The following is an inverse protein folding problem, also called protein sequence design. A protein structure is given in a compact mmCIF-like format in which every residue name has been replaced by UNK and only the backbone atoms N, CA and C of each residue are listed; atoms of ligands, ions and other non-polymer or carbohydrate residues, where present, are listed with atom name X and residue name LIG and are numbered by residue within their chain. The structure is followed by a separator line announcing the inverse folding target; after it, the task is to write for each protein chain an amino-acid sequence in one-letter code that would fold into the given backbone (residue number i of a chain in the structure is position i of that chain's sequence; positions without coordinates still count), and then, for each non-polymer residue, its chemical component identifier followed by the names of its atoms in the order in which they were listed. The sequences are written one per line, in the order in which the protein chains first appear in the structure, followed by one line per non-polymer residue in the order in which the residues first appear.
data_IF_384776288075
#
_entry.id   IF_384776288075
#
_cell.length_a   1.000
_cell.length_b   1.000
_cell.length_c   1.000
_cell.angle_alpha   90.00
_cell.angle_beta   90.00
_cell.angle_gamma   90.00
#
_symmetry.space_group_name_H-M   'P 1'
#
loop_
_entity.id
_entity.type
_entity.pdbx_description
1 polymer ?
#
# COMPACT_ATOMS: atom_id res chain seq x y z
N UNK A 1 -5.63 -1.20 28.34
CA UNK A 1 -6.48 -0.59 26.87
C UNK A 1 -8.26 -0.63 27.29
N UNK A 2 -8.50 -1.29 28.34
CA UNK A 2 -10.38 -0.98 28.33
C UNK A 2 -10.20 0.26 29.36
N UNK A 3 -9.13 0.94 30.22
CA UNK A 3 -9.71 2.13 30.60
C UNK A 3 -9.83 3.40 29.63
N UNK A 4 -8.78 3.48 28.54
CA UNK A 4 -9.04 3.92 27.19
C UNK A 4 -10.41 4.06 26.66
N UNK A 5 -11.07 3.18 26.40
CA UNK A 5 -12.52 2.97 25.72
C UNK A 5 -13.45 3.19 26.74
N UNK A 6 -13.66 3.00 28.10
CA UNK A 6 -14.39 3.72 29.17
C UNK A 6 -14.41 5.58 29.18
N UNK A 7 -13.22 6.20 29.35
CA UNK A 7 -13.12 7.52 29.40
C UNK A 7 -13.68 8.31 27.66
N UNK A 8 -13.73 7.29 26.63
CA UNK A 8 -14.10 8.02 25.49
C UNK A 8 -15.78 7.70 25.50
N UNK A 9 -16.24 6.73 26.34
CA UNK A 9 -17.87 6.47 26.35
C UNK A 9 -18.23 7.89 27.44
N UNK A 10 -17.55 7.86 28.35
CA UNK A 10 -17.93 8.89 29.10
C UNK A 10 -18.16 10.32 28.37
N UNK A 11 -17.12 10.91 27.90
CA UNK A 11 -17.23 12.05 27.21
C UNK A 11 -18.18 12.06 25.89
N UNK A 12 -18.61 10.99 25.08
CA UNK A 12 -20.10 11.30 24.28
C UNK A 12 -20.93 11.27 25.14
N UNK A 13 -21.12 11.01 25.85
CA UNK A 13 -22.14 10.75 27.08
C UNK A 13 -22.40 12.17 27.82
N UNK A 14 -21.81 13.15 27.16
CA UNK A 14 -22.25 14.50 28.73
C UNK A 14 -23.33 14.95 27.65
N UNK A 15 -24.66 15.50 28.28
CA UNK A 15 -25.59 16.04 27.75
C UNK A 15 -25.19 17.80 27.83
N UNK A 16 -25.14 18.04 26.23
CA UNK A 16 -24.78 19.39 26.67
C UNK A 16 -23.81 20.16 25.42
N UNK A 17 -23.18 18.94 25.01
CA UNK A 17 -22.49 19.65 23.78
C UNK A 17 -22.81 19.36 22.40
N UNK A 18 -22.61 20.09 21.33
CA UNK A 18 -23.02 19.79 20.18
C UNK A 18 -22.55 18.82 19.36
N UNK A 19 -22.25 17.78 19.60
CA UNK A 19 -21.11 16.41 19.28
C UNK A 19 -22.49 15.84 18.31
N UNK A 20 -23.20 15.48 18.50
CA UNK A 20 -24.01 14.46 17.71
C UNK A 20 -24.59 14.99 16.04
N UNK A 21 -24.56 16.27 16.24
CA UNK A 21 -24.85 17.29 15.06
C UNK A 21 -23.74 17.04 13.88
N UNK A 22 -22.09 17.19 14.77
CA UNK A 22 -21.55 16.98 14.00
C UNK A 22 -21.15 15.53 13.26
N UNK A 23 -20.76 14.76 14.39
CA UNK A 23 -20.63 12.85 13.50
C UNK A 23 -21.80 12.56 12.86
N UNK A 24 -23.06 12.93 12.62
CA UNK A 24 -23.89 12.81 12.00
C UNK A 24 -23.49 13.43 10.51
N UNK A 25 -22.89 14.55 10.90
CA UNK A 25 -22.56 14.69 9.28
C UNK A 25 -21.38 14.30 8.26
N UNK A 26 -20.58 13.97 9.58
CA UNK A 26 -19.33 13.57 8.95
C UNK A 26 -19.63 12.37 8.14
N UNK A 27 -20.24 11.45 8.73
CA UNK A 27 -20.91 10.08 8.45
C UNK A 27 -21.88 10.33 7.25
N UNK A 28 -22.48 11.37 7.21
CA UNK A 28 -23.10 11.88 5.52
C UNK A 28 -22.11 12.53 4.71
N UNK A 29 -21.30 12.32 4.90
CA UNK A 29 -20.31 13.35 4.33
C UNK A 29 -19.48 12.00 3.45
N UNK A 30 -19.17 10.85 4.13
CA UNK A 30 -18.49 9.99 4.20
C UNK A 30 -19.14 8.90 3.12
N UNK A 31 -20.43 9.21 3.27
CA UNK A 31 -21.69 8.49 2.55
C UNK A 31 -21.22 9.14 1.03
N UNK A 32 -21.52 10.25 0.89
CA UNK A 32 -21.15 11.10 -0.26
C UNK A 32 -20.51 10.63 -1.16
N UNK A 33 -19.07 10.61 -0.48
CA UNK A 33 -18.01 10.62 -0.87
C UNK A 33 -17.48 8.67 -1.61
N UNK A 34 -17.83 8.19 -0.62
CA UNK A 34 -17.34 6.66 -1.12
C UNK A 34 -18.92 6.25 -2.56
N UNK A 35 -20.20 6.83 -2.16
CA UNK A 35 -21.02 6.74 -2.98
C UNK A 35 -20.41 7.21 -4.50
N UNK A 36 -20.02 8.57 -4.32
CA UNK A 36 -19.57 9.15 -5.78
C UNK A 36 -17.98 8.37 -6.50
N UNK A 37 -17.40 7.64 -5.04
CA UNK A 37 -16.05 6.49 -6.26
C UNK A 37 -16.48 5.31 -6.40
N UNK A 38 -17.81 4.90 -6.11
CA UNK A 38 -18.53 3.25 -6.35
C UNK A 38 -19.79 3.43 -7.12
N UNK A 39 -19.87 4.32 -8.12
CA UNK A 39 -20.98 4.01 -8.96
C UNK A 39 -22.03 3.09 -9.39
N UNK A 40 -20.65 1.91 -8.74
CA UNK A 40 -22.01 0.65 -9.52
C UNK A 40 -22.43 0.19 -8.57
N UNK A 41 -21.97 0.46 -7.05
CA UNK A 41 -22.52 0.37 -6.05
C UNK A 41 -24.36 0.63 -5.68
N UNK A 42 -25.35 -0.42 -5.44
CA UNK A 42 -26.46 0.53 -5.05
C UNK A 42 -26.44 1.22 -3.89
N UNK A 43 -27.28 2.53 -4.11
CA UNK A 43 -27.04 3.56 -3.08
C UNK A 43 -27.14 2.52 -1.03
N UNK A 44 -27.58 1.94 -0.97
CA UNK A 44 -27.72 0.50 0.03
C UNK A 44 -26.38 0.08 0.33
N UNK A 45 -26.19 -0.11 -0.80
CA UNK A 45 -24.31 -0.88 -0.46
C UNK A 45 -23.55 0.15 -0.14
N UNK A 46 -23.39 1.22 -0.88
CA UNK A 46 -22.30 2.62 -1.10
C UNK A 46 -22.50 2.67 0.77
N UNK A 47 -23.97 2.83 1.20
CA UNK A 47 -23.71 3.47 2.33
C UNK A 47 -23.65 2.24 3.44
N UNK A 48 -23.85 0.89 3.58
CA UNK A 48 -23.08 -0.10 4.00
C UNK A 48 -21.64 -0.19 4.38
N UNK A 49 -20.72 0.20 3.31
CA UNK A 49 -19.57 0.04 2.94
C UNK A 49 -18.93 1.67 3.35
N UNK A 50 -19.42 2.90 3.44
CA UNK A 50 -19.54 4.23 3.88
C UNK A 50 -19.16 3.86 5.41
N UNK A 51 -20.40 3.24 6.20
CA UNK A 51 -20.70 3.24 7.72
C UNK A 51 -19.39 1.71 8.37
N UNK A 52 -19.48 0.89 8.03
CA UNK A 52 -18.68 0.18 7.62
C UNK A 52 -16.84 0.83 7.81
N UNK A 53 -16.49 1.44 7.04
CA UNK A 53 -15.29 1.63 6.96
C UNK A 53 -14.96 2.94 7.61
N UNK A 54 -16.21 3.97 8.04
CA UNK A 54 -15.94 5.01 9.24
C UNK A 54 -16.18 4.58 10.52
N UNK A 55 -16.91 3.50 10.56
CA UNK A 55 -16.71 2.95 12.13
C UNK A 55 -15.64 1.97 12.16
N UNK A 56 -14.70 1.51 11.55
CA UNK A 56 -13.77 1.05 11.65
C UNK A 56 -12.75 1.83 11.54
N UNK A 57 -12.55 2.99 11.49
CA UNK A 57 -11.53 4.53 12.06
C UNK A 57 -12.00 4.67 13.22
N UNK A 58 -12.93 4.86 13.83
CA UNK A 58 -13.83 5.56 14.92
C UNK A 58 -13.47 3.89 16.16
N UNK A 59 -13.74 2.70 15.88
CA UNK A 59 -13.26 1.64 16.75
C UNK A 59 -12.08 1.13 16.69
N UNK A 60 -11.42 1.12 15.39
CA UNK A 60 -9.79 0.95 15.60
C UNK A 60 -10.51 -1.10 15.27
N UNK A 61 -11.63 -1.63 14.40
CA UNK A 61 -11.88 -3.07 14.50
C UNK A 61 -12.84 -2.56 13.23
N UNK A 62 -12.26 -3.98 12.77
CA UNK A 62 -13.00 -4.36 11.64
C UNK A 62 -14.02 -5.39 12.14
N UNK A 63 -14.31 -5.81 12.82
CA UNK A 63 -14.90 -6.66 13.91
C UNK A 63 -16.49 -6.22 13.71
N UNK A 64 -17.60 -7.05 13.05
CA UNK A 64 -18.94 -7.06 12.85
C UNK A 64 -19.84 -6.27 14.14
N UNK A 65 -19.32 -6.90 15.06
CA UNK A 65 -20.00 -6.51 16.60
C UNK A 65 -19.50 -5.46 17.34
N UNK A 66 -18.48 -4.93 16.98
CA UNK A 66 -18.38 -3.94 17.53
C UNK A 66 -18.22 -2.98 16.83
N UNK A 67 -18.58 -2.55 15.67
CA UNK A 67 -19.00 -1.60 14.40
C UNK A 67 -20.07 -1.04 14.61
N UNK A 68 -21.24 -2.37 15.02
CA UNK A 68 -22.61 -2.34 14.64
C UNK A 68 -22.73 -1.66 15.65
N UNK A 69 -22.20 -2.41 17.08
CA UNK A 69 -22.50 -1.48 18.66
C UNK A 69 -22.08 -0.16 18.54
N UNK A 70 -21.28 0.12 18.01
CA UNK A 70 -20.85 2.23 17.68
C UNK A 70 -21.96 2.86 16.93
N UNK A 71 -22.41 1.95 15.67
CA UNK A 71 -22.97 2.52 14.80
C UNK A 71 -24.28 2.83 15.17
N UNK A 72 -24.87 1.67 15.76
CA UNK A 72 -26.37 1.77 16.99
C UNK A 72 -26.61 2.71 17.23
N UNK A 73 -25.39 3.50 18.25
CA UNK A 73 -25.09 4.43 19.13
C UNK A 73 -25.31 5.51 18.13
N UNK A 74 -24.38 5.72 17.59
CA UNK A 74 -24.32 6.84 16.65
C UNK A 74 -25.59 6.96 15.72
N UNK A 75 -26.02 6.07 15.45
CA UNK A 75 -27.18 6.63 14.36
C UNK A 75 -28.59 6.61 15.13
N UNK A 76 -28.57 6.50 16.27
CA UNK A 76 -30.14 6.16 17.48
C UNK A 76 -30.66 4.79 17.00
N UNK A 77 -30.03 3.91 16.60
CA UNK A 77 -30.95 2.41 15.95
C UNK A 77 -30.52 1.55 16.20
N UNK A 78 -31.00 0.07 16.40
CA UNK A 78 -30.71 -0.75 16.83
C UNK A 78 -29.97 -1.40 16.34
N UNK A 79 -28.79 -2.34 17.50
CA UNK A 79 -27.91 -3.19 17.30
C UNK A 79 -27.87 -4.21 16.52
N UNK A 80 -28.88 -5.02 16.36
CA UNK A 80 -29.37 -5.81 15.50
C UNK A 80 -29.56 -5.46 13.92
N UNK A 81 -30.25 -3.84 14.02
CA UNK A 81 -30.19 -3.57 12.68
C UNK A 81 -28.59 -2.95 11.68
N UNK A 82 -28.04 -2.71 12.10
CA UNK A 82 -26.54 -2.63 12.06
C UNK A 82 -25.66 -3.61 12.13
N UNK A 83 -26.01 -4.51 12.64
CA UNK A 83 -25.48 -5.87 12.67
C UNK A 83 -25.69 -6.52 11.49
N UNK A 84 -27.27 -6.56 11.17
CA UNK A 84 -27.84 -7.57 9.81
C UNK A 84 -27.30 -6.61 8.78
N UNK A 85 -27.42 -5.42 8.15
CA UNK A 85 -27.06 -4.54 7.31
C UNK A 85 -25.31 -4.97 7.19
N UNK A 86 -24.43 -4.88 7.99
CA UNK A 86 -23.19 -5.14 8.17
C UNK A 86 -22.80 -6.62 7.29
N UNK A 87 -23.88 -7.64 7.92
CA UNK A 87 -23.59 -9.19 8.17
C UNK A 87 -23.98 -9.49 6.38
N UNK A 88 -25.01 -9.09 6.04
CA UNK A 88 -25.83 -9.09 4.97
C UNK A 88 -24.60 -8.06 3.73
N UNK A 89 -24.33 -7.51 3.88
CA UNK A 89 -22.76 -7.03 2.96
C UNK A 89 -21.77 -7.86 2.56
N UNK A 90 -21.50 -9.32 3.46
CA UNK A 90 -20.73 -10.18 3.25
C UNK A 90 -21.35 -11.54 2.81
N UNK A 91 -22.81 -11.28 2.44
CA UNK A 91 -23.34 -12.40 2.03
C UNK A 91 -23.80 -12.68 0.99
N UNK A 92 -23.96 -13.77 0.11
CA UNK A 92 -24.37 -14.02 -1.13
C UNK A 92 -25.70 -13.71 -1.50
N UNK A 93 -26.20 -13.74 -2.40
CA UNK A 93 -28.04 -13.33 -2.46
C UNK A 93 -28.53 -14.05 -2.71
N UNK A 94 -28.36 -15.31 -2.26
CA UNK A 94 -29.62 -16.43 -1.85
C UNK A 94 -29.62 -16.23 -0.29
N UNK A 95 -28.58 -15.70 0.67
CA UNK A 95 -28.21 -15.90 2.07
C UNK A 95 -28.54 -14.31 2.74
N UNK A 96 -29.27 -13.60 1.70
CA UNK A 96 -29.21 -12.80 2.19
C UNK A 96 -30.89 -12.52 2.26
N UNK A 97 -31.52 -11.65 3.25
CA UNK A 97 -32.73 -11.18 3.69
C UNK A 97 -33.40 -10.53 2.51
N UNK A 98 -34.98 -10.13 2.40
CA UNK A 98 -35.84 -9.07 1.60
C UNK A 98 -35.55 -9.37 0.05
N UNK A 99 -36.35 -8.45 -0.50
CA UNK A 99 -36.15 -8.24 -1.58
C UNK A 99 -35.39 -7.33 -2.62
N UNK A 100 -34.70 -7.80 -3.74
CA UNK A 100 -33.87 -7.11 -4.58
C UNK A 100 -32.22 -7.19 -3.73
N UNK A 101 -32.34 -8.96 -3.64
CA UNK A 101 -30.79 -9.58 -2.96
C UNK A 101 -29.76 -9.35 -4.09
N UNK A 102 -28.97 -8.61 -3.45
CA UNK A 102 -27.93 -8.80 -4.47
C UNK A 102 -26.11 -8.91 -4.34
N UNK A 103 -25.88 -9.96 -3.97
CA UNK A 103 -24.32 -10.33 -3.91
C UNK A 103 -22.67 -8.76 -4.54
N UNK A 104 -22.35 -8.34 -3.58
CA UNK A 104 -21.02 -7.42 -3.75
C UNK A 104 -20.28 -8.56 -4.30
N UNK A 105 -20.24 -8.20 -6.22
CA UNK A 105 -19.21 -8.91 -6.86
C UNK A 105 -18.00 -7.99 -6.25
N UNK A 106 -16.84 -8.37 -5.68
CA UNK A 106 -15.36 -7.63 -5.48
C UNK A 106 -14.56 -6.92 -6.50
N UNK A 107 -14.52 -7.92 -7.83
CA UNK A 107 -13.86 -7.53 -8.54
C UNK A 107 -14.04 -6.46 -9.61
N UNK A 108 -15.45 -5.79 -9.70
CA UNK A 108 -16.10 -4.90 -10.43
C UNK A 108 -15.26 -3.56 -9.58
N UNK A 109 -15.08 -3.53 -8.56
CA UNK A 109 -14.96 -2.32 -7.40
C UNK A 109 -12.98 -2.18 -7.26
N UNK A 110 -12.20 -2.93 -7.98
CA UNK A 110 -10.76 -2.52 -8.04
C UNK A 110 -10.40 -1.40 -8.87
N UNK A 111 -11.08 -1.62 -10.10
CA UNK A 111 -10.45 -0.32 -10.89
C UNK A 111 -10.96 1.18 -10.78
N UNK A 112 -12.81 1.20 -9.88
CA UNK A 112 -12.82 2.66 -9.13
C UNK A 112 -11.91 2.55 -7.73
N UNK A 113 -11.88 1.96 -6.98
CA UNK A 113 -10.26 2.06 -6.29
C UNK A 113 -9.51 2.32 -6.29
N UNK A 114 -8.45 2.11 -7.65
CA UNK A 114 -7.30 2.23 -7.83
C UNK A 114 -7.34 3.25 -8.85
N UNK A 115 -8.46 3.67 -9.49
CA UNK A 115 -9.25 5.05 -10.11
C UNK A 115 -9.40 6.10 -8.37
N UNK A 116 -9.97 5.83 -7.74
CA UNK A 116 -9.83 6.69 -6.52
C UNK A 116 -8.35 7.27 -6.01
N UNK A 117 -7.19 6.36 -5.63
CA UNK A 117 -6.03 6.33 -5.72
C UNK A 117 -5.32 7.43 -6.48
N UNK A 118 -5.79 7.38 -7.89
CA UNK A 118 -4.91 7.74 -8.75
C UNK A 118 -5.89 9.29 -8.88
N UNK A 119 -6.76 9.74 -8.73
CA UNK A 119 -7.32 11.05 -8.48
C UNK A 119 -7.08 11.42 -7.18
N UNK A 120 -6.56 11.56 -6.38
CA UNK A 120 -5.98 11.80 -5.15
C UNK A 120 -4.63 12.22 -5.31
N UNK A 121 -3.79 11.40 -6.49
CA UNK A 121 -2.25 11.37 -6.70
C UNK A 121 -2.25 13.34 -7.28
N UNK A 122 -1.02 13.81 -7.02
CA UNK A 122 -0.90 15.67 -7.39
C UNK A 122 -0.63 14.86 -9.34
N UNK A 123 -1.22 16.27 -9.74
CA UNK A 123 -1.21 16.62 -10.68
C UNK A 123 0.38 17.02 -11.62
N UNK A 124 0.73 16.15 -12.55
CA UNK A 124 2.01 15.66 -13.21
C UNK A 124 2.70 14.68 -12.39
N UNK A 125 2.60 14.19 -11.74
CA UNK A 125 3.36 13.10 -11.15
C UNK A 125 2.56 11.76 -11.45
N UNK A 126 3.32 11.07 -12.45
CA UNK A 126 2.76 9.86 -13.11
C UNK A 126 3.87 8.47 -12.77
N UNK A 127 4.38 8.35 -11.76
CA UNK A 127 5.58 7.50 -10.90
C UNK A 127 4.23 6.47 -10.11
N UNK A 128 4.23 5.29 -10.14
CA UNK A 128 3.21 4.82 -9.42
C UNK A 128 4.14 3.19 -9.21
N UNK A 129 4.40 3.36 -7.81
CA UNK A 129 5.11 1.75 -7.86
C UNK A 129 4.06 0.89 -6.66
N UNK A 130 3.77 -0.37 -7.39
CA UNK A 130 3.22 -1.55 -6.97
C UNK A 130 4.04 -2.67 -6.51
N UNK A 131 3.49 -2.72 -5.26
CA UNK A 131 3.97 -4.23 -4.77
C UNK A 131 2.91 -5.55 -4.52
N UNK A 132 3.57 -6.60 -4.95
CA UNK A 132 2.94 -7.83 -5.41
C UNK A 132 3.63 -8.62 -3.89
N UNK A 133 2.45 -9.13 -3.09
CA UNK A 133 2.68 -10.60 -2.05
C UNK A 133 1.50 -10.85 -1.58
N UNK A 134 1.83 -11.90 -0.83
CA UNK A 134 0.64 -13.02 -0.51
C UNK A 134 0.52 -13.01 1.37
N UNK A 135 -0.26 -12.53 2.01
CA UNK A 135 -0.49 -12.69 3.14
C UNK A 135 -1.60 -13.55 3.81
N UNK A 136 -1.30 -14.23 5.03
CA UNK A 136 -2.52 -14.53 6.14
C UNK A 136 -4.01 -14.12 6.53
N UNK A 137 -5.03 -14.37 6.59
CA UNK A 137 -5.86 -13.92 7.10
C UNK A 137 -6.71 -14.46 7.82
N UNK A 138 -6.34 -14.84 9.31
CA UNK A 138 -6.69 -15.34 10.14
C UNK A 138 -5.98 -16.95 9.66
N UNK A 139 -6.60 -17.68 10.20
CA UNK A 139 -5.56 -19.34 9.90
C UNK A 139 -6.21 -19.91 8.16
N UNK A 140 -7.30 -19.21 7.80
CA UNK A 140 -8.28 -19.78 7.36
C UNK A 140 -8.11 -19.32 5.49
N UNK A 141 -7.39 -18.32 5.19
CA UNK A 141 -6.98 -17.89 4.11
C UNK A 141 -5.58 -17.24 3.63
N UNK A 142 -5.90 -17.07 2.22
CA UNK A 142 -4.60 -16.65 2.18
C UNK A 142 -5.00 -15.31 1.30
N UNK A 143 -4.32 -14.57 1.62
CA UNK A 143 -4.87 -13.40 0.15
C UNK A 143 -3.72 -12.53 -0.53
N UNK A 144 -3.82 -12.82 -2.04
CA UNK A 144 -2.96 -12.45 -3.29
C UNK A 144 -2.85 -10.95 -3.15
N UNK A 145 -2.55 -10.42 -3.04
CA UNK A 145 -2.64 -8.72 -2.99
C UNK A 145 -1.46 -7.97 -3.69
N UNK A 146 -1.98 -6.78 -4.87
CA UNK A 146 -1.51 -5.76 -5.27
C UNK A 146 -1.87 -4.93 -4.92
N UNK A 147 -0.33 -4.12 -3.98
CA UNK A 147 -0.85 -2.91 -3.17
C UNK A 147 -0.24 -1.39 -3.97
N UNK A 148 -0.82 -0.86 -4.06
CA UNK A 148 0.01 1.15 -4.27
C UNK A 148 0.71 1.29 -2.71
N UNK A 149 2.43 1.40 -3.23
CA UNK A 149 3.17 1.53 -1.74
C UNK A 149 3.08 3.29 -1.96
N UNK A 150 3.31 3.36 -0.79
CA UNK A 150 3.15 5.06 -0.33
C UNK A 150 3.42 5.21 1.08
N UNK A 151 4.85 6.11 1.21
CA UNK A 151 5.05 6.41 2.37
C UNK A 151 5.45 5.54 3.54
N UNK A 152 5.90 4.64 3.11
CA UNK A 152 5.99 3.16 3.85
C UNK A 152 4.82 2.44 4.32
N UNK A 153 3.64 2.76 3.92
CA UNK A 153 2.34 2.25 3.81
C UNK A 153 2.36 1.45 2.29
N UNK A 154 1.02 0.52 2.41
CA UNK A 154 0.18 -0.08 0.62
C UNK A 154 -0.85 0.23 1.20
N UNK A 155 -1.27 0.20 -0.05
CA UNK A 155 -2.78 0.27 0.01
C UNK A 155 -3.65 -0.74 -0.74
N UNK A 156 -4.31 -1.38 0.04
CA UNK A 156 -4.70 -2.60 -1.41
C UNK A 156 -5.47 -2.18 -2.47
N UNK A 157 -4.80 -2.62 -3.78
CA UNK A 157 -6.43 -2.37 -4.61
C UNK A 157 -7.02 -3.22 -5.78
N UNK A 158 -6.05 -4.44 -5.52
CA UNK A 158 -6.45 -5.70 -6.34
C UNK A 158 -6.28 -6.46 -5.59
N UNK A 159 -7.19 -7.79 -4.80
CA UNK A 159 -6.86 -8.99 -4.53
C UNK A 159 -7.43 -10.46 -4.58
N UNK A 160 -6.97 -11.48 -4.35
CA UNK A 160 -7.77 -12.63 -4.20
C UNK A 160 -7.65 -13.46 -2.90
N UNK A 161 -8.58 -13.65 -2.79
CA UNK A 161 -8.57 -14.71 -1.18
C UNK A 161 -8.49 -16.25 -1.73
N UNK A 162 -7.69 -16.81 -1.05
CA UNK A 162 -8.09 -18.09 -1.45
C UNK A 162 -7.92 -19.03 -0.12
N UNK A 163 -8.45 -20.32 -0.27
CA UNK A 163 -8.34 -20.79 1.30
C UNK A 163 -6.77 -21.49 1.67
N UNK A 164 -6.35 -21.23 2.78
CA UNK A 164 -4.90 -21.32 3.46
C UNK A 164 -4.77 -22.74 2.87
N UNK A 165 -5.15 -23.68 3.26
CA UNK A 165 -4.59 -24.78 2.57
C UNK A 165 -4.79 -25.35 0.85
N UNK A 166 -5.20 -24.11 0.35
CA UNK A 166 -5.39 -24.14 -1.69
C UNK A 166 -3.62 -24.16 -1.76
N UNK A 167 -3.01 -25.51 -2.26
CA UNK A 167 -1.87 -25.58 -2.63
C UNK A 167 -1.53 -25.14 -3.88
N UNK A 168 -0.68 -24.76 -4.56
CA UNK A 168 -0.42 -24.78 -5.65
C UNK A 168 -1.00 -23.48 -7.06
N UNK A 169 -0.99 -23.37 -7.77
CA UNK A 169 -0.61 -22.92 -9.22
C UNK A 169 -1.13 -21.21 -9.14
N UNK A 170 -0.74 -20.62 -8.12
CA UNK A 170 -1.52 -19.33 -8.20
C UNK A 170 -1.10 -18.41 -9.69
N UNK A 171 -0.51 -18.54 -10.45
CA UNK A 171 -0.08 -17.87 -11.33
C UNK A 171 -1.49 -17.18 -12.47
N UNK A 172 -2.58 -17.99 -12.43
CA UNK A 172 -3.64 -17.62 -12.95
C UNK A 172 -4.27 -16.34 -12.58
N UNK A 173 -4.67 -16.46 -10.66
CA UNK A 173 -4.66 -15.63 -10.05
C UNK A 173 -4.09 -14.03 -10.09
N UNK A 174 -2.70 -14.18 -10.41
CA UNK A 174 -1.90 -13.35 -10.84
C UNK A 174 -1.76 -12.07 -11.80
N UNK A 175 -2.37 -13.47 -12.63
CA UNK A 175 -2.23 -12.95 -14.18
C UNK A 175 -3.67 -11.87 -14.70
N UNK A 176 -4.76 -12.65 -13.96
CA UNK A 176 -5.75 -11.57 -13.42
C UNK A 176 -5.63 -10.50 -12.31
N UNK A 177 -4.86 -10.33 -11.62
CA UNK A 177 -5.17 -9.50 -10.30
C UNK A 177 -4.01 -8.04 -11.59
N UNK A 178 -3.26 -8.45 -12.31
CA UNK A 178 -2.29 -7.78 -13.09
C UNK A 178 -3.17 -7.06 -13.57
N UNK A 179 -3.98 -7.83 -14.73
CA UNK A 179 -5.39 -7.13 -16.03
C UNK A 179 -5.98 -6.66 -15.08
N UNK A 180 -6.36 -6.64 -14.00
CA UNK A 180 -7.47 -5.80 -13.27
C UNK A 180 -6.77 -4.46 -13.27
N UNK A 181 -5.38 -4.16 -12.70
CA UNK A 181 -4.59 -3.37 -11.91
C UNK A 181 -4.35 -2.62 -13.94
N UNK A 182 -3.87 -3.02 -14.63
CA UNK A 182 -3.83 -2.43 -15.90
C UNK A 182 -5.20 -1.48 -16.57
N UNK A 183 -6.23 -2.80 -16.08
CA UNK A 183 -7.48 -1.54 -16.63
C UNK A 183 -7.99 -0.69 -16.12
N UNK A 184 -6.81 0.19 -14.92
CA UNK A 184 -7.28 1.34 -14.42
C UNK A 184 -6.37 2.69 -14.45
N UNK A 185 -4.60 1.78 -14.70
CA UNK A 185 -3.54 2.72 -14.62
C UNK A 185 -3.59 3.53 -16.04
N UNK A 186 -3.31 4.78 -16.21
CA UNK A 186 -3.45 5.77 -17.58
C UNK A 186 -2.09 4.98 -18.26
N UNK A 187 -1.98 4.96 -19.31
CA UNK A 187 -0.78 4.20 -20.25
C UNK A 187 0.66 5.13 -20.77
N UNK A 188 0.39 6.56 -19.78
CA UNK A 188 1.58 7.24 -19.46
C UNK A 188 2.26 6.91 -18.29
N UNK A 189 1.65 6.38 -17.26
CA UNK A 189 2.01 6.37 -15.93
C UNK A 189 3.52 5.82 -16.08
N UNK A 190 4.34 5.61 -15.56
CA UNK A 190 5.95 4.74 -15.27
C UNK A 190 5.49 4.13 -13.88
N UNK A 191 5.13 2.72 -14.38
CA UNK A 191 4.49 1.98 -13.37
C UNK A 191 5.70 0.52 -12.52
N UNK A 192 6.69 0.75 -11.89
CA UNK A 192 7.33 -0.14 -11.30
C UNK A 192 6.41 -1.26 -10.29
N UNK A 193 6.81 -2.79 -10.94
CA UNK A 193 6.34 -3.78 -9.90
C UNK A 193 7.04 -4.74 -9.40
N UNK A 194 7.08 -4.72 -8.00
CA UNK A 194 7.95 -5.01 -7.06
C UNK A 194 6.99 -6.46 -6.69
N UNK A 195 8.00 -7.51 -6.62
CA UNK A 195 8.06 -8.46 -6.03
C UNK A 195 9.19 -9.41 -4.96
N UNK A 196 8.89 -10.15 -4.24
CA UNK A 196 9.82 -10.90 -3.87
C UNK A 196 10.48 -12.20 -4.63
N UNK A 197 11.66 -12.52 -3.93
CA UNK A 197 12.06 -13.48 -4.63
C UNK A 197 11.08 -15.27 -4.44
N UNK A 198 10.21 -15.21 -3.38
CA UNK A 198 8.93 -16.27 -3.02
C UNK A 198 8.37 -16.50 -4.56
N UNK A 199 8.08 -15.18 -5.42
CA UNK A 199 6.85 -15.12 -6.38
C UNK A 199 7.80 -14.81 -7.43
N UNK A 200 9.20 -14.85 -8.03
CA UNK A 200 9.65 -14.61 -9.28
C UNK A 200 9.92 -15.62 -9.99
N UNK A 201 9.00 -15.58 -11.47
CA UNK A 201 8.81 -16.44 -12.37
C UNK A 201 9.39 -15.77 -13.67
N UNK A 202 9.80 -16.30 -14.61
CA UNK A 202 9.66 -15.64 -15.88
C UNK A 202 8.43 -15.31 -16.71
N UNK A 203 7.48 -15.57 -15.91
CA UNK A 203 5.87 -15.68 -17.02
C UNK A 203 5.65 -14.26 -16.22
N UNK A 204 5.81 -14.33 -14.77
CA UNK A 204 5.45 -13.25 -14.25
C UNK A 204 6.32 -11.41 -14.62
N UNK A 205 7.46 -11.73 -14.83
CA UNK A 205 8.25 -10.85 -15.56
C UNK A 205 7.70 -10.13 -16.83
N UNK A 206 7.22 -11.11 -17.57
CA UNK A 206 6.61 -11.19 -18.89
C UNK A 206 5.17 -10.67 -18.65
N UNK A 207 4.33 -10.88 -18.18
CA UNK A 207 3.43 -10.16 -17.84
C UNK A 207 3.09 -8.87 -17.15
N UNK A 208 3.58 -8.69 -16.43
CA UNK A 208 4.00 -7.20 -15.73
C UNK A 208 4.38 -6.43 -16.89
N UNK A 209 5.75 -6.69 -18.17
CA UNK A 209 5.97 -5.75 -19.21
C UNK A 209 4.66 -6.23 -20.46
N UNK A 210 3.50 -6.57 -20.45
CA UNK A 210 3.06 -6.64 -21.19
C UNK A 210 1.72 -4.96 -21.38
N UNK A 211 1.53 -4.81 -19.91
CA UNK A 211 1.04 -3.18 -20.10
C UNK A 211 1.68 -2.17 -20.17
N UNK A 212 2.95 -2.14 -20.89
CA UNK A 212 4.23 -1.47 -20.60
C UNK A 212 5.04 -0.98 -19.07
N UNK A 213 4.68 -1.91 -18.09
CA UNK A 213 5.16 -1.77 -17.03
C UNK A 213 6.65 -2.40 -16.82
N UNK A 214 7.35 -2.24 -15.69
CA UNK A 214 8.59 -2.34 -15.10
C UNK A 214 8.73 -3.32 -14.20
N UNK A 215 8.79 -4.66 -14.21
CA UNK A 215 9.22 -5.74 -12.81
C UNK A 215 10.91 -5.54 -12.38
N UNK A 216 10.65 -5.27 -11.14
CA UNK A 216 11.78 -5.58 -10.19
C UNK A 216 11.22 -6.39 -9.29
N UNK A 217 12.11 -7.80 -9.79
CA UNK A 217 11.78 -9.06 -9.18
C UNK A 217 12.97 -9.41 -8.34
N UNK A 218 12.82 -9.72 -7.28
CA UNK A 218 14.06 -9.99 -6.29
C UNK A 218 14.17 -11.32 -6.81
N UNK A 219 15.57 -12.14 -7.45
CA UNK A 219 15.92 -13.56 -7.52
C UNK A 219 16.86 -13.96 -6.10
N UNK A 220 16.81 -15.18 -6.18
CA UNK A 220 18.21 -15.77 -5.42
C UNK A 220 19.11 -15.95 -6.03
N UNK A 221 20.29 -16.34 -5.12
CA UNK A 221 21.82 -16.21 -5.74
C UNK A 221 21.97 -17.34 -6.56
N UNK A 222 21.30 -18.32 -6.63
CA UNK A 222 21.25 -19.62 -7.14
C UNK A 222 20.87 -19.43 -8.78
N UNK A 223 21.55 -19.70 -9.47
CA UNK A 223 21.71 -19.63 -11.13
C UNK A 223 22.72 -18.89 -11.56
N UNK A 224 23.02 -18.46 -12.95
CA UNK A 224 24.09 -17.62 -13.84
C UNK A 224 23.78 -16.76 -14.68
N UNK A 225 24.46 -15.53 -14.70
CA UNK A 225 24.28 -14.53 -15.69
C UNK A 225 25.30 -14.75 -16.31
N UNK A 226 25.28 -13.97 -17.32
CA UNK A 226 26.70 -13.07 -18.73
C UNK A 226 25.58 -11.84 -19.16
N UNK A 227 26.61 -11.00 -18.60
CA UNK A 227 27.23 -9.69 -19.08
C UNK A 227 26.80 -9.31 -20.49
N UNK A 228 25.71 -8.71 -21.39
CA UNK A 228 26.11 -8.55 -22.65
C UNK A 228 27.67 -8.34 -23.50
N UNK A 229 27.78 -8.55 -24.26
CA UNK A 229 28.80 -8.77 -25.17
C UNK A 229 30.14 -9.51 -24.37
N UNK A 230 29.32 -10.19 -23.24
CA UNK A 230 30.59 -11.32 -22.71
C UNK A 230 29.81 -13.12 -23.04
N UNK A 231 30.87 -14.10 -22.97
CA UNK A 231 30.59 -15.47 -23.94
C UNK A 231 30.29 -16.11 -22.69
N UNK A 232 31.05 -15.99 -21.58
CA UNK A 232 30.28 -17.28 -20.47
C UNK A 232 29.61 -16.83 -19.40
N UNK A 233 28.74 -17.63 -18.89
CA UNK A 233 28.15 -17.30 -17.96
C UNK A 233 28.75 -17.78 -16.75
N UNK A 234 28.50 -17.21 -15.41
CA UNK A 234 28.90 -17.02 -14.50
C UNK A 234 28.10 -17.07 -13.56
N UNK A 235 27.95 -17.50 -11.62
CA UNK A 235 27.07 -17.70 -10.74
C UNK A 235 26.94 -16.40 -10.21
N UNK A 236 25.38 -16.25 -10.41
CA UNK A 236 25.26 -15.21 -9.61
C UNK A 236 25.38 -14.48 -8.19
N UNK A 237 25.97 -15.54 -7.58
CA UNK A 237 26.55 -15.24 -5.99
C UNK A 237 28.13 -14.79 -6.41
N UNK A 238 28.68 -14.08 -7.23
CA UNK A 238 29.92 -13.91 -7.52
C UNK A 238 29.65 -11.80 -8.33
N UNK A 239 28.35 -11.86 -8.49
CA UNK A 239 27.90 -10.47 -8.50
C UNK A 239 27.90 -9.57 -7.65
N UNK A 240 28.04 -9.76 -6.30
CA UNK A 240 28.46 -8.27 -5.21
C UNK A 240 28.63 -9.00 -4.55
N UNK A 241 29.87 -8.27 -3.13
CA UNK A 241 29.99 -8.87 -2.28
C UNK A 241 29.79 -7.95 -1.01
N UNK A 242 29.89 -8.94 0.26
CA UNK A 242 28.73 -7.69 1.35
C UNK A 242 30.10 -6.70 1.66
N UNK A 243 29.26 -5.72 1.83
CA UNK A 243 29.98 -3.95 1.99
C UNK A 243 30.18 -3.43 0.65
N UNK A 244 30.43 -4.01 -0.65
CA UNK A 244 30.71 -3.32 -1.72
C UNK A 244 29.54 -2.43 -2.40
N UNK A 245 29.87 -1.33 -3.28
CA UNK A 245 29.19 -0.60 -3.75
C UNK A 245 28.21 -1.49 -4.93
N UNK A 246 27.49 -2.10 -4.49
CA UNK A 246 26.62 -2.90 -5.69
C UNK A 246 26.93 -3.11 -7.30
N UNK A 247 26.33 -3.82 -8.19
CA UNK A 247 26.12 -3.55 -9.33
C UNK A 247 24.93 -3.51 -10.28
N UNK A 248 25.47 -3.45 -11.68
CA UNK A 248 24.16 -3.06 -12.22
C UNK A 248 25.00 -3.36 -13.75
N UNK A 249 23.95 -4.03 -14.63
CA UNK A 249 24.28 -4.34 -15.82
C UNK A 249 23.18 -4.72 -16.68
N UNK A 250 23.45 -4.77 -18.06
CA UNK A 250 22.50 -5.74 -18.87
C UNK A 250 23.28 -6.94 -18.92
N UNK A 251 22.38 -8.14 -18.94
CA UNK A 251 22.68 -9.08 -18.53
C UNK A 251 21.72 -10.00 -19.65
N UNK A 252 22.32 -11.55 -19.67
CA UNK A 252 21.09 -12.43 -20.03
C UNK A 252 21.43 -13.42 -18.47
N UNK A 253 20.09 -13.21 -18.01
CA UNK A 253 20.23 -14.60 -16.85
C UNK A 253 19.75 -15.59 -16.72
N UNK A 254 20.30 -16.64 -16.43
CA UNK A 254 19.74 -18.32 -16.40
C UNK A 254 20.47 -18.81 -17.90
N UNK A 255 21.11 -19.62 -17.69
CA UNK A 255 22.03 -20.39 -18.73
C UNK A 255 21.29 -21.20 -20.13
N UNK A 256 19.94 -21.96 -19.44
CA UNK A 256 19.07 -22.75 -19.92
C UNK A 256 18.52 -22.18 -21.17
N UNK A 257 18.36 -22.14 -22.32
CA UNK A 257 17.49 -21.89 -23.06
C UNK A 257 16.18 -21.32 -22.71
N UNK A 258 15.52 -22.33 -22.13
CA UNK A 258 14.12 -22.11 -21.80
C UNK A 258 13.84 -21.40 -20.75
N UNK A 259 14.90 -20.41 -19.70
CA UNK A 259 14.40 -20.20 -18.68
C UNK A 259 15.41 -18.46 -19.01
N UNK A 260 16.20 -18.66 -20.38
CA UNK A 260 16.90 -17.77 -20.13
C UNK A 260 15.94 -15.97 -20.21
N UNK A 261 16.87 -15.05 -19.62
CA UNK A 261 15.90 -13.97 -19.69
C UNK A 261 16.94 -12.47 -19.97
N UNK A 262 16.91 -12.17 -21.06
CA UNK A 262 17.63 -10.77 -21.16
C UNK A 262 17.08 -9.66 -20.18
N UNK A 263 18.01 -8.97 -19.53
CA UNK A 263 17.40 -8.32 -18.74
C UNK A 263 18.30 -6.83 -18.06
N UNK A 264 17.93 -6.38 -17.07
CA UNK A 264 19.07 -5.52 -16.75
C UNK A 264 19.13 -6.36 -15.29
N UNK A 265 20.34 -6.71 -14.74
CA UNK A 265 20.34 -6.96 -13.42
C UNK A 265 20.93 -6.12 -12.51
N UNK A 266 20.39 -5.88 -11.41
CA UNK A 266 20.69 -4.95 -10.15
C UNK A 266 21.48 -5.60 -8.89
N UNK A 267 22.38 -5.75 -7.93
CA UNK A 267 23.09 -6.38 -7.04
C UNK A 267 23.69 -5.44 -5.81
N UNK A 268 23.08 -5.46 -4.85
CA UNK A 268 23.21 -4.68 -3.66
C UNK A 268 23.47 -5.68 -2.41
N UNK A 269 24.53 -5.65 -2.19
CA UNK A 269 24.36 -6.21 -0.55
C UNK A 269 24.90 -5.51 0.71
N UNK A 270 24.21 -4.77 1.34
CA UNK A 270 24.13 -3.96 2.20
C UNK A 270 23.71 -4.31 3.99
N UNK A 271 24.14 -4.11 5.25
CA UNK A 271 23.80 -4.10 6.29
C UNK A 271 22.47 -3.43 6.43
N UNK A 272 21.42 -3.91 7.27
CA UNK A 272 21.77 -5.48 7.83
C UNK A 272 21.25 -6.54 7.31
N UNK A 273 21.49 -6.84 5.73
CA UNK A 273 20.67 -7.93 5.19
C UNK A 273 21.57 -8.80 5.19
N UNK A 274 21.07 -10.14 4.94
CA UNK A 274 21.68 -11.24 5.34
C UNK A 274 22.16 -11.64 4.02
N UNK A 275 21.57 -11.88 2.97
CA UNK A 275 21.41 -11.76 1.21
C UNK A 275 21.54 -10.69 0.18
N UNK A 276 22.01 -10.96 -0.32
CA UNK A 276 21.92 -9.92 -1.48
C UNK A 276 20.38 -9.46 -1.94
N UNK A 277 20.47 -8.37 -2.44
CA UNK A 277 19.27 -7.73 -3.23
C UNK A 277 19.94 -7.96 -4.82
N UNK A 278 19.23 -9.55 -5.31
CA UNK A 278 19.76 -9.42 -6.91
C UNK A 278 18.12 -9.42 -7.79
N UNK A 279 17.89 -8.16 -8.45
CA UNK A 279 16.92 -7.71 -8.53
C UNK A 279 16.74 -7.76 -10.66
N UNK A 280 15.60 -7.97 -10.86
CA UNK A 280 15.79 -8.46 -12.20
C UNK A 280 14.56 -6.94 -12.98
N UNK A 281 14.87 -6.12 -13.71
CA UNK A 281 14.03 -5.09 -14.44
C UNK A 281 14.94 -4.99 -15.83
N UNK A 282 13.19 -4.39 -16.40
CA UNK A 282 13.61 -4.11 -17.98
C UNK A 282 13.97 -2.78 -18.66
N UNK A 283 14.02 -1.91 -17.44
CA UNK A 283 14.52 -1.03 -17.39
C UNK A 283 16.44 -0.80 -18.23
N UNK A 284 16.77 0.05 -18.58
CA UNK A 284 18.02 0.15 -18.85
C UNK A 284 19.10 0.77 -17.54
N UNK A 285 20.35 -0.19 -17.54
CA UNK A 285 21.00 0.53 -16.27
C UNK A 285 21.40 1.67 -16.01
N UNK A 286 21.02 2.81 -16.66
CA UNK A 286 21.32 4.11 -16.73
C UNK A 286 19.78 5.14 -15.99
N UNK A 287 18.81 3.85 -16.38
CA UNK A 287 17.84 4.48 -16.08
C UNK A 287 16.64 3.95 -14.65
N UNK A 288 17.82 3.31 -13.73
CA UNK A 288 17.33 2.20 -12.91
C UNK A 288 17.90 2.30 -11.58
N UNK A 289 17.83 1.88 -10.54
CA UNK A 289 18.15 1.94 -9.15
C UNK A 289 18.34 1.08 -8.13
N UNK A 290 18.86 -0.17 -7.50
CA UNK A 290 18.48 -1.05 -6.67
C UNK A 290 18.02 -0.45 -5.33
N UNK A 291 17.99 1.01 -5.28
CA UNK A 291 17.50 1.37 -4.21
C UNK A 291 15.90 1.65 -4.12
N UNK A 292 15.20 1.32 -5.54
CA UNK A 292 13.66 1.42 -5.49
C UNK A 292 13.06 -0.19 -5.09
N UNK A 293 13.84 -1.13 -4.97
CA UNK A 293 13.56 -2.39 -4.05
C UNK A 293 13.07 -2.26 -3.11
N UNK A 294 13.93 -1.39 -1.96
CA UNK A 294 13.30 -0.72 -0.77
C UNK A 294 11.60 -0.42 -0.78
N UNK A 295 11.09 -0.05 -1.39
CA UNK A 295 10.06 0.40 -1.45
C UNK A 295 8.95 -1.29 -1.41
N UNK A 296 9.29 -2.42 -1.64
CA UNK A 296 8.65 -3.30 -1.75
C UNK A 296 8.22 -3.92 -0.07
N UNK A 297 9.19 -3.19 0.54
CA UNK A 297 8.77 -3.79 2.05
C UNK A 297 7.70 -3.07 2.48
N UNK A 298 7.16 -2.20 1.99
CA UNK A 298 6.38 -1.10 2.32
C UNK A 298 4.71 -2.12 2.39
N UNK A 299 4.67 -3.28 1.45
CA UNK A 299 3.39 -4.08 1.88
C UNK A 299 3.14 -4.63 2.80
N UNK A 300 4.19 -4.94 3.40
CA UNK A 300 4.03 -5.70 4.82
C UNK A 300 3.57 -4.50 5.99
N UNK A 301 4.13 -3.73 6.07
CA UNK A 301 3.32 -2.73 6.78
C UNK A 301 1.68 -2.36 6.56
N UNK A 302 1.33 -2.31 5.11
CA UNK A 302 -0.04 -2.20 5.20
C UNK A 302 -0.43 -3.63 5.22
N UNK A 303 -0.05 -4.43 5.25
CA UNK A 303 -0.61 -5.90 5.96
C UNK A 303 -0.89 -6.28 7.52
N UNK A 304 -0.01 -5.44 8.23
CA UNK A 304 -0.03 -4.73 9.08
C UNK A 304 -1.21 -4.47 10.14
N UNK A 305 -1.26 -3.15 9.01
CA UNK A 305 -2.29 -2.26 9.21
C UNK A 305 -3.99 -2.93 8.99
N UNK A 306 -3.86 -4.01 8.23
CA UNK A 306 -4.45 -4.31 7.92
C UNK A 306 -5.28 -5.43 8.88
N UNK A 307 -4.33 -6.12 9.90
CA UNK A 307 -3.88 -6.98 10.18
C UNK A 307 -4.20 -6.29 12.47
N UNK A 308 -3.31 -7.11 13.27
CA UNK A 308 -3.52 -6.61 14.71
C UNK A 308 -2.85 -5.02 15.14
N UNK A 309 -2.14 -4.63 14.17
CA UNK A 309 -1.18 -3.20 14.06
C UNK A 309 -2.56 -2.37 13.69
N UNK A 310 -3.86 -2.67 12.93
CA UNK A 310 -4.67 -1.47 12.18
C UNK A 310 -6.16 -2.04 13.08
N UNK A 311 -6.71 -2.83 11.45
CA UNK A 311 -7.69 -3.17 11.37
C UNK A 311 -8.38 -4.37 12.59
N UNK A 312 -7.44 -5.43 12.66
CA UNK A 312 -8.09 -6.17 13.52
C UNK A 312 -8.22 -7.38 12.79
N UNK A 313 -8.30 -7.84 11.69
CA UNK A 313 -8.60 -8.49 10.32
C UNK A 313 -8.28 -10.12 10.90
N UNK A 314 -7.34 -9.93 11.75
CA UNK A 314 -6.71 -11.55 11.89
C UNK A 314 -7.80 -12.41 12.59
N UNK A 315 -8.88 -11.50 13.52
CA UNK A 315 -9.79 -11.81 13.91
C UNK A 315 -11.14 -12.86 13.44
N UNK A 316 -11.31 -12.34 12.03
CA UNK A 316 -11.95 -12.49 11.38
C UNK A 316 -12.35 -14.35 11.42
N UNK A 317 -13.68 -14.53 11.83
CA UNK A 317 -14.05 -15.77 11.98
C UNK A 317 -15.01 -16.38 10.43
N UNK A 318 -14.86 -15.72 9.52
CA UNK A 318 -15.27 -16.13 8.05
C UNK A 318 -15.10 -17.29 7.48
N UNK A 319 -16.07 -18.17 7.35
CA UNK A 319 -15.20 -19.66 6.38
C UNK A 319 -15.43 -19.26 5.15
N UNK A 320 -16.00 -18.42 4.20
CA UNK A 320 -16.05 -18.28 2.79
C UNK A 320 -15.10 -17.28 2.27
N UNK A 321 -14.26 -18.06 1.02
CA UNK A 321 -13.26 -16.35 0.40
C UNK A 321 -13.88 -15.50 0.03
N UNK A 322 -15.24 -15.93 -0.73
CA UNK A 322 -15.70 -14.47 -1.01
C UNK A 322 -16.09 -13.16 0.06
N UNK A 323 -16.86 -14.51 0.80
CA UNK A 323 -17.04 -12.93 2.42
C UNK A 323 -16.08 -12.04 2.60
N UNK A 324 -14.89 -13.04 2.71
CA UNK A 324 -13.37 -12.56 3.35
C UNK A 324 -12.97 -11.43 2.32
N UNK A 325 -13.22 -11.42 1.13
CA UNK A 325 -13.10 -10.81 -0.17
C UNK A 325 -14.05 -9.50 0.04
N UNK A 326 -14.88 -9.26 0.53
CA UNK A 326 -15.65 -8.63 0.90
C UNK A 326 -15.70 -7.39 2.05
N UNK A 327 -14.92 -8.04 3.29
CA UNK A 327 -14.13 -7.71 4.71
C UNK A 327 -12.83 -6.84 3.59
N UNK A 328 -12.11 -7.33 3.00
CA UNK A 328 -11.22 -6.81 2.35
C UNK A 328 -11.00 -5.64 1.67
N UNK A 329 -12.63 -5.57 1.04
CA UNK A 329 -12.60 -4.10 0.03
C UNK A 329 -13.32 -3.48 1.38
N UNK A 330 -13.72 -3.45 2.56
CA UNK A 330 -13.93 -2.42 3.76
C UNK A 330 -12.88 -2.05 4.37
N UNK A 331 -11.84 -2.75 4.59
CA UNK A 331 -10.39 -2.70 4.54
C UNK A 331 -9.66 -1.71 3.71
N UNK A 332 -10.23 -2.15 2.47
CA UNK A 332 -9.06 -1.32 1.42
C UNK A 332 -9.39 0.38 1.55
N UNK A 333 -10.86 0.57 1.60
CA UNK A 333 -11.38 2.15 1.50
C UNK A 333 -10.90 2.39 2.83
N UNK A 334 -10.63 2.07 4.11
CA UNK A 334 -10.37 2.37 5.10
C UNK A 334 -8.66 2.69 5.12
N UNK A 335 -7.97 1.75 4.50
CA UNK A 335 -6.73 2.20 4.65
C UNK A 335 -6.40 3.47 3.68
N UNK A 336 -7.46 3.44 2.67
CA UNK A 336 -6.97 4.48 1.72
C UNK A 336 -7.38 5.84 2.30
N UNK A 337 -8.48 5.97 2.73
CA UNK A 337 -9.00 7.14 3.46
C UNK A 337 -8.19 7.60 4.78
N UNK A 338 -7.15 6.55 5.02
CA UNK A 338 -6.75 6.76 6.51
C UNK A 338 -5.01 6.96 6.18
N UNK A 339 -4.89 6.25 4.85
CA UNK A 339 -2.87 6.73 4.22
C UNK A 339 -3.31 7.93 3.52
N UNK A 340 -4.07 8.20 2.98
CA UNK A 340 -4.57 9.85 2.22
C UNK A 340 -4.36 11.04 3.32
N UNK A 341 -5.13 10.41 3.93
CA UNK A 341 -4.94 11.82 5.04
C UNK A 341 -3.91 12.18 6.10
N UNK A 342 -3.45 10.66 6.40
CA UNK A 342 -2.05 10.57 7.71
C UNK A 342 -0.89 11.29 6.67
N UNK A 343 -0.59 10.53 4.88
CA UNK A 343 0.43 11.51 3.89
C UNK A 343 0.07 13.16 3.89
N UNK A 344 -1.22 13.42 3.58
CA UNK A 344 -1.09 15.07 3.70
C UNK A 344 -0.59 15.29 4.88
N UNK A 345 -0.55 15.14 6.23
CA UNK A 345 -0.47 15.61 7.47
C UNK A 345 1.27 15.35 7.35
N UNK A 346 1.66 14.16 7.28
CA UNK A 346 3.26 13.98 7.06
C UNK A 346 3.72 14.79 6.31
N UNK A 347 3.29 15.04 4.97
CA UNK A 347 4.07 15.86 3.90
C UNK A 347 3.77 17.35 4.40
N UNK A 348 2.73 17.89 5.20
CA UNK A 348 2.54 19.67 5.70
C UNK A 348 3.56 19.78 6.66
N UNK A 349 3.75 18.89 7.91
CA UNK A 349 4.90 18.78 8.40
C UNK A 349 6.57 18.63 8.30
N UNK A 350 6.49 18.05 6.95
CA UNK A 350 7.87 18.07 6.86
C UNK A 350 7.97 19.61 5.98
N UNK A 351 6.87 20.05 5.12
CA UNK A 351 7.09 21.71 4.25
C UNK A 351 7.03 22.40 5.39
N UNK A 352 6.60 22.68 6.61
CA UNK A 352 6.70 23.54 7.91
C UNK A 352 8.03 23.42 8.34
N UNK A 353 8.75 22.07 8.52
CA UNK A 353 10.03 22.22 8.90
C UNK A 353 11.35 22.27 8.15
N UNK A 354 10.87 22.65 6.83
CA UNK A 354 11.56 23.31 5.81
C UNK A 354 11.97 24.79 5.66
N UNK A 355 9.85 25.41 5.59
CA UNK A 355 10.32 26.55 6.03
C UNK A 355 10.77 27.32 7.06
N UNK A 356 11.01 26.24 8.45
CA UNK A 356 11.39 27.03 9.37
C UNK A 356 13.04 26.76 9.72
N UNK A 357 13.34 26.13 8.94
CA UNK A 357 14.73 25.67 8.70
C UNK A 357 15.13 27.04 7.50
N UNK A 358 14.62 27.30 6.85
CA UNK A 358 15.00 28.76 6.04
C UNK A 358 14.57 29.70 6.91
N UNK A 359 13.65 29.71 7.99
CA UNK A 359 13.50 31.30 8.55
C UNK A 359 14.60 31.74 9.41
N UNK A 360 15.90 30.85 9.70
CA UNK A 360 17.03 31.07 10.64
C UNK A 360 18.53 31.06 10.09
N UNK A 361 18.73 32.17 9.71
CA UNK A 361 19.73 32.22 9.00
C UNK A 361 20.74 32.56 9.98
N UNK A 362 22.32 31.93 10.35
CA UNK A 362 22.78 31.62 10.96
C UNK A 362 23.82 32.93 10.17
N UNK A 363 23.84 34.61 10.92
CA UNK A 363 24.40 35.19 10.29
C UNK A 363 26.02 35.89 10.44
N UNK A 364 26.81 34.56 10.70
CA UNK A 364 27.70 34.35 10.62
C UNK A 364 28.54 33.34 9.55
N UNK A 365 28.22 32.74 8.52
CA UNK A 365 28.89 31.75 7.88
C UNK A 365 29.65 32.23 6.41
N UNK A 366 30.63 31.88 6.31
CA UNK A 366 31.19 32.06 5.11
C UNK A 366 30.21 30.97 3.96
N UNK A 367 30.22 31.62 2.29
CA UNK A 367 29.30 30.93 1.43
C UNK A 367 29.43 29.85 1.39
N UNK A 368 28.39 29.41 1.12
CA UNK A 368 28.17 27.53 1.54
C UNK A 368 29.00 27.36 -0.25
N UNK A 369 29.93 26.25 -0.18
CA UNK A 369 29.99 25.07 -1.18
C UNK A 369 28.32 24.20 -0.87
N UNK A 370 28.08 23.99 -2.01
CA UNK A 370 27.10 22.97 -2.61
C UNK A 370 26.66 21.66 -1.17
N UNK A 371 26.16 21.88 -0.32
CA UNK A 371 25.71 20.96 1.20
C UNK A 371 25.01 19.91 0.64
N UNK A 372 25.17 18.65 0.13
CA UNK A 372 24.20 17.59 0.17
C UNK A 372 23.81 17.58 0.95
N UNK A 373 21.92 17.26 1.12
CA UNK A 373 21.69 17.11 2.88
C UNK A 373 22.02 15.83 3.23
N UNK A 374 22.89 15.67 4.12
CA UNK A 374 22.63 14.31 5.13
C UNK A 374 21.74 14.56 6.13
N UNK A 375 20.51 14.96 6.06
CA UNK A 375 19.88 14.96 6.85
C UNK A 375 19.44 13.28 7.46
N UNK A 376 20.00 12.95 8.41
CA UNK A 376 19.56 11.71 8.83
C UNK A 376 18.14 11.73 9.16
N UNK A 377 17.22 11.27 8.47
CA UNK A 377 15.57 11.29 8.52
C UNK A 377 15.41 10.83 10.50
N UNK A 378 14.79 11.51 11.14
CA UNK A 378 14.49 11.12 12.78
C UNK A 378 13.60 10.10 12.57
N UNK A 379 14.03 8.83 12.94
CA UNK A 379 13.05 7.65 13.05
C UNK A 379 11.23 7.93 13.34
N UNK A 380 10.74 7.48 11.96
CA UNK A 380 9.06 7.66 12.39
C UNK A 380 8.68 6.88 13.53
N UNK A 381 8.19 7.51 13.62
CA UNK A 381 7.74 7.01 15.52
C UNK A 381 6.11 6.69 14.89
N UNK A 382 5.35 7.08 14.34
CA UNK A 382 3.91 6.34 13.40
C UNK A 382 3.91 5.92 12.09
N UNK A 383 3.38 5.09 11.43
CA UNK A 383 2.93 4.93 10.76
C UNK A 383 1.98 6.16 9.35
N UNK A 384 2.13 5.80 8.39
CA UNK A 384 1.49 7.06 7.91
C UNK A 384 0.09 6.80 8.21
N UNK A 385 -0.82 5.55 7.97
CA UNK A 385 -1.98 4.80 8.14
C UNK A 385 -2.13 5.40 9.46
N UNK A 386 -1.62 5.08 10.46
CA UNK A 386 -1.78 5.49 12.21
C UNK A 386 -1.66 6.84 12.20
N UNK A 387 -1.21 7.61 11.82
CA UNK A 387 -1.59 9.46 11.86
C UNK A 387 -2.84 10.10 11.16
N UNK A 388 -3.00 8.95 10.21
CA UNK A 388 -4.23 9.34 9.45
C UNK A 388 -5.24 8.69 10.64
N UNK A 389 -5.56 7.54 10.95
CA UNK A 389 -6.42 7.34 12.20
C UNK A 389 -7.04 8.43 13.07
N UNK A 390 -5.22 8.56 13.71
CA UNK A 390 -5.41 9.57 14.87
C UNK A 390 -6.19 10.89 14.00
N UNK A 391 -5.66 11.44 13.51
CA UNK A 391 -5.71 12.85 12.71
C UNK A 391 -7.67 12.84 12.24
N UNK A 392 -8.02 11.98 11.72
CA UNK A 392 -9.15 12.06 11.34
C UNK A 392 -10.54 11.69 12.69
N UNK A 393 -9.73 11.07 13.72
CA UNK A 393 -10.15 10.94 14.91
C UNK A 393 -10.22 11.87 15.83
N UNK A 394 -9.45 13.08 16.24
CA UNK A 394 -9.24 14.71 16.37
C UNK A 394 -9.86 15.29 16.14
N UNK A 395 -10.41 15.13 14.65
CA UNK A 395 -10.93 16.35 13.75
C UNK A 395 -12.53 16.15 14.06
N UNK A 396 -13.13 15.06 13.86
CA UNK A 396 -14.32 14.67 14.46
C UNK A 396 -14.62 14.71 15.59
N UNK A 397 -13.89 14.60 17.10
CA UNK A 397 -13.80 14.97 18.39
C UNK A 397 -14.12 16.43 18.24
N UNK A 398 -13.55 17.09 17.54
CA UNK A 398 -13.56 18.37 17.63
C UNK A 398 -14.79 19.25 16.58
N UNK A 399 -15.44 18.30 16.39
CA UNK A 399 -16.60 19.01 15.62
C UNK A 399 -16.56 19.88 13.97
N UNK A 400 -14.85 19.07 13.63
CA UNK A 400 -14.71 19.56 12.54
C UNK A 400 -14.92 18.96 11.71
N UNK A 401 -15.44 19.56 9.76
CA UNK A 401 -15.67 18.69 8.74
C UNK A 401 -14.53 17.95 8.85
N UNK A 402 -15.11 16.64 7.91
CA UNK A 402 -14.61 15.03 7.35
C UNK A 402 -13.42 15.50 6.66
N UNK A 403 -12.34 14.99 7.48
CA UNK A 403 -10.71 15.33 6.83
C UNK A 403 -10.42 14.79 5.11
N UNK A 404 -10.40 15.20 3.98
CA UNK A 404 -10.17 14.63 2.89
C UNK A 404 -8.64 14.93 2.88
N UNK A 405 -8.08 13.36 2.37
CA UNK A 405 -7.08 13.35 2.34
C UNK A 405 -6.11 13.52 0.77
N UNK A 406 -5.04 13.78 0.60
CA UNK A 406 -4.48 13.59 -0.90
C UNK A 406 -3.29 12.89 -0.90
N UNK A 407 -2.49 12.77 -1.97
CA UNK A 407 -1.49 12.00 -1.85
C UNK A 407 -0.17 13.02 -1.97
N UNK A 408 0.84 12.91 -1.32
CA UNK A 408 2.03 13.36 -1.64
C UNK A 408 3.18 12.75 -1.93
N UNK A 409 3.42 12.17 -3.40
CA UNK A 409 4.71 10.75 -3.47
C UNK A 409 6.00 11.71 -3.23
N UNK A 410 6.82 11.02 -2.13
CA UNK A 410 8.32 10.86 -1.94
C UNK A 410 8.93 10.61 -3.59
N UNK A 411 10.17 11.12 -3.70
CA UNK A 411 10.36 10.58 -4.85
C UNK A 411 11.33 9.40 -4.66
N UNK A 412 11.11 8.51 -5.59
CA UNK A 412 12.12 7.26 -5.27
C UNK A 412 13.43 7.12 -4.94
N UNK A 413 13.85 6.64 -3.65
CA UNK A 413 15.06 6.09 -3.13
C UNK A 413 16.06 6.20 -4.45
N UNK A 414 17.26 6.72 -4.29
CA UNK A 414 18.41 6.54 -5.27
C UNK A 414 19.52 5.88 -3.78
N UNK A 415 20.63 5.29 -5.10
CA UNK A 415 21.72 4.96 -4.60
C UNK A 415 22.64 6.02 -4.71
N UNK A 416 23.24 6.85 -3.24
CA UNK A 416 23.63 7.56 -3.85
C UNK A 416 24.82 7.38 -4.70
N UNK A 417 25.07 8.47 -5.42
CA UNK A 417 26.46 8.64 -6.29
C UNK A 417 27.76 7.98 -5.88
N UNK A 418 28.36 7.07 -5.74
CA UNK A 418 29.66 7.32 -5.35
C UNK A 418 30.48 8.25 -6.31
N UNK A 419 30.89 9.37 -5.30
CA UNK A 419 31.81 10.20 -5.97
C UNK A 419 32.70 10.14 -6.73
N UNK A 420 32.77 10.75 -7.82
CA UNK A 420 33.02 10.30 -9.02
C UNK A 420 34.46 9.59 -8.59
N UNK A 421 35.23 9.06 -9.38
CA UNK A 421 36.96 8.55 -9.37
C UNK A 421 37.79 10.04 -9.44
N UNK A 422 38.64 9.98 -8.57
CA UNK A 422 39.53 11.02 -8.37
C UNK A 422 39.91 11.02 -10.18
N UNK A 423 40.56 12.43 -10.29
CA UNK A 423 41.29 12.60 -11.92
C UNK A 423 42.40 11.50 -12.17
N UNK A 424 42.19 10.88 -12.77
CA UNK A 424 44.11 9.95 -12.68
C UNK A 424 45.00 11.35 -12.73
N UNK A 425 46.28 11.19 -11.59
CA UNK A 425 47.06 12.27 -11.30
C UNK A 425 47.67 11.45 -12.56
N UNK A 426 48.05 12.34 -13.68
CA UNK A 426 49.17 12.45 -14.96
C UNK A 426 50.44 12.21 -13.94
N UNK A 427 51.08 10.86 -14.10
CA UNK A 427 52.62 11.00 -13.88
C UNK A 427 53.23 11.85 -14.76
N UNK A 428 53.69 13.07 -13.99
CA UNK A 428 54.69 13.84 -14.65
C UNK A 428 56.11 13.40 -15.21
#
# INVERSE_FOLDING_TARGET
MRQATLLYWKVLNQPGVGGATSHQGGVSQWIAEVSSRFGVLTPAQARVLAYWSYGMVLTQSCGLTTVATFLATLLGTTYDAQRQHVREWCYDAADQRGKGRRAVDVSVYFAPLLGWVLALWPPGERRLALALDATTLGQRFTVLTVGVVYRGCAIPVVWHVVPATAKGRWRPHWERLLKHVGAAVPEDWMVIVLADRGLYARWLFKAIQRPGWHPFLRINQHGQYRPVGQTHFRPLATVVCRGTDGWKGAVDCFASSSCRLTCTLLARWTEPHTDPWLILTDLPPAATDAAWYGLRAWIECGFKDCKRGGWDGQQTTMTRPERASRLWLAMAVVTLWTVSVGGAVEAAADGAALTLDALTPDLCAPLPLPVTPTRRSRPRLLSCSRRGVIHIRATLLAGRPLPRGHFVPLPWPLTFPTASPPPARQVA
#
